data_IF_078102211198
#
_entry.id   IF_078102211198
#
_cell.length_a   1.000
_cell.length_b   1.000
_cell.length_c   1.000
_cell.angle_alpha   90.00
_cell.angle_beta   90.00
_cell.angle_gamma   90.00
#
_symmetry.space_group_name_H-M   'P 1'
#
loop_
_entity.id
_entity.type
_entity.pdbx_description
1 polymer ?
#
# COMPACT_ATOMS: atom_id res chain seq x y z
N UNK A 1 11.07 6.00 -15.01
CA UNK A 1 11.87 4.83 -16.10
C UNK A 1 11.89 5.19 -17.30
N UNK A 2 10.17 4.85 -18.06
CA UNK A 2 9.90 5.04 -19.03
C UNK A 2 10.41 6.34 -19.49
N UNK A 3 10.39 7.08 -19.98
CA UNK A 3 10.42 8.77 -20.35
C UNK A 3 12.51 8.32 -20.36
N UNK A 4 13.07 7.89 -19.30
CA UNK A 4 14.19 7.73 -19.40
C UNK A 4 14.99 6.63 -20.54
N UNK A 5 14.19 5.63 -20.30
CA UNK A 5 14.28 4.83 -21.85
C UNK A 5 14.51 5.49 -23.12
N UNK A 6 12.93 6.07 -23.31
CA UNK A 6 13.04 6.79 -24.68
C UNK A 6 13.68 7.61 -24.53
N UNK A 7 14.58 8.15 -24.20
CA UNK A 7 15.54 9.75 -24.18
C UNK A 7 16.52 8.75 -24.43
N UNK A 8 17.13 8.09 -23.66
CA UNK A 8 18.27 7.17 -24.37
C UNK A 8 18.06 6.47 -25.38
N UNK A 9 16.83 5.54 -25.95
CA UNK A 9 16.92 5.01 -27.06
C UNK A 9 16.87 6.14 -28.31
N UNK A 10 16.32 7.21 -28.12
CA UNK A 10 16.75 8.64 -29.13
C UNK A 10 17.83 8.69 -29.51
N UNK A 11 18.60 8.87 -28.26
CA UNK A 11 20.07 9.52 -28.37
C UNK A 11 21.18 8.09 -28.78
N UNK A 12 20.90 7.02 -28.92
CA UNK A 12 21.49 6.15 -29.45
C UNK A 12 20.68 5.84 -30.86
N UNK A 13 19.40 6.50 -31.23
CA UNK A 13 19.47 6.47 -32.66
C UNK A 13 20.08 7.71 -32.95
N UNK A 14 20.74 8.52 -32.68
CA UNK A 14 21.20 9.91 -33.31
C UNK A 14 19.88 11.17 -33.16
N UNK A 15 18.80 11.01 -32.63
CA UNK A 15 18.07 11.71 -32.43
C UNK A 15 18.36 12.89 -32.12
N UNK A 16 18.11 14.35 -31.90
CA UNK A 16 17.32 15.71 -31.01
C UNK A 16 17.22 15.25 -30.02
N UNK A 17 17.88 15.49 -29.08
CA UNK A 17 17.66 15.51 -27.41
C UNK A 17 16.15 17.05 -27.18
N UNK A 18 15.27 16.20 -26.45
CA UNK A 18 13.82 16.68 -26.05
C UNK A 18 14.05 16.87 -24.54
N UNK A 19 13.60 18.07 -23.90
CA UNK A 19 13.73 18.68 -22.76
C UNK A 19 12.56 17.62 -21.75
N UNK A 20 11.38 17.99 -23.06
CA UNK A 20 10.22 17.07 -22.15
C UNK A 20 9.62 15.79 -22.72
N UNK A 21 9.70 14.68 -22.53
CA UNK A 21 9.20 13.59 -23.46
C UNK A 21 7.67 13.05 -23.31
N UNK A 22 6.98 12.68 -24.41
CA UNK A 22 5.42 12.50 -24.37
C UNK A 22 5.67 10.87 -24.28
N UNK A 23 5.69 10.27 -23.10
CA UNK A 23 5.55 8.81 -22.79
C UNK A 23 3.91 8.33 -22.33
N UNK A 24 3.65 7.07 -23.14
CA UNK A 24 2.31 6.87 -23.12
C UNK A 24 2.42 5.96 -21.64
N UNK A 25 1.01 6.42 -21.30
CA UNK A 25 0.46 5.96 -19.72
C UNK A 25 0.26 4.13 -19.92
N UNK A 26 0.29 3.43 -18.87
CA UNK A 26 0.34 2.07 -18.87
C UNK A 26 -1.17 1.63 -20.13
N UNK A 27 -1.28 0.93 -20.43
CA UNK A 27 -2.08 0.37 -21.47
C UNK A 27 -3.42 0.00 -20.38
N UNK A 28 -4.37 0.02 -20.49
CA UNK A 28 -5.68 -0.59 -20.13
C UNK A 28 -6.51 -1.16 -20.78
N UNK A 29 -6.80 -2.46 -19.74
CA UNK A 29 -7.68 -3.11 -20.73
C UNK A 29 -9.23 -2.19 -21.54
N UNK A 30 -9.45 -2.94 -22.81
CA UNK A 30 -10.82 -2.25 -23.59
C UNK A 30 -10.26 -0.35 -24.27
N UNK A 31 -8.82 -0.22 -24.02
CA UNK A 31 -8.64 1.35 -24.64
C UNK A 31 -7.32 0.99 -25.85
N UNK A 32 -7.93 1.33 -26.96
CA UNK A 32 -7.37 1.19 -28.41
C UNK A 32 -5.83 2.33 -28.14
N UNK A 33 -5.52 3.20 -27.39
CA UNK A 33 -4.54 4.01 -27.58
C UNK A 33 -4.52 4.54 -26.01
N UNK A 34 -3.13 4.01 -25.22
CA UNK A 34 -2.93 5.06 -24.22
C UNK A 34 -3.22 6.39 -24.26
N UNK A 35 -3.62 6.96 -23.07
CA UNK A 35 -2.95 8.33 -22.71
C UNK A 35 -1.91 8.67 -23.36
N UNK A 36 -1.14 9.83 -22.72
CA UNK A 36 -0.06 10.23 -22.77
C UNK A 36 0.32 11.24 -21.94
N UNK A 37 1.50 11.14 -21.02
CA UNK A 37 2.23 12.32 -20.25
C UNK A 37 3.37 13.13 -20.66
N UNK A 38 3.41 13.87 -20.38
CA UNK A 38 4.53 15.13 -20.67
C UNK A 38 5.84 14.90 -19.85
N UNK A 39 6.98 13.87 -19.49
CA UNK A 39 7.61 14.12 -18.51
C UNK A 39 9.23 14.68 -18.92
N UNK A 40 9.78 15.47 -17.72
CA UNK A 40 10.94 16.51 -18.10
C UNK A 40 11.97 14.89 -18.02
N UNK A 41 13.07 15.09 -19.27
CA UNK A 41 14.23 14.31 -18.76
C UNK A 41 15.09 15.51 -18.27
N UNK A 42 15.81 15.23 -17.58
CA UNK A 42 16.90 15.67 -16.78
C UNK A 42 18.28 16.02 -17.70
N UNK A 43 18.61 14.80 -18.22
CA UNK A 43 19.93 14.50 -19.00
C UNK A 43 19.62 13.03 -19.91
N UNK A 44 20.69 12.96 -21.11
CA UNK A 44 20.89 12.15 -21.55
C UNK A 44 22.30 12.15 -21.88
N UNK A 45 23.25 10.35 -21.91
CA UNK A 45 24.63 10.58 -21.59
C UNK A 45 24.36 9.98 -22.35
N UNK A 46 25.96 9.48 -22.98
CA UNK A 46 26.72 7.73 -23.82
C UNK A 46 27.69 7.18 -22.84
N UNK A 47 26.84 6.06 -22.72
CA UNK A 47 28.02 5.03 -21.86
C UNK A 47 27.91 4.16 -22.33
N UNK A 48 29.15 3.48 -22.33
CA UNK A 48 29.47 2.43 -23.11
C UNK A 48 29.10 2.24 -24.41
N UNK A 49 28.29 1.14 -24.92
CA UNK A 49 27.92 0.94 -26.05
C UNK A 49 26.49 1.20 -26.16
N UNK A 50 26.14 1.89 -24.99
CA UNK A 50 24.38 2.86 -25.25
C UNK A 50 24.51 4.34 -24.68
N UNK A 51 23.01 4.17 -23.75
CA UNK A 51 22.92 5.91 -23.89
C UNK A 51 22.40 5.49 -22.23
N UNK A 52 22.55 6.37 -21.22
CA UNK A 52 21.87 6.30 -20.21
C UNK A 52 20.87 7.73 -20.10
N UNK A 53 19.30 7.44 -19.54
CA UNK A 53 18.54 8.65 -19.75
C UNK A 53 17.93 9.29 -18.27
N UNK A 54 17.89 10.05 -17.90
CA UNK A 54 17.56 10.54 -16.60
C UNK A 54 16.61 10.90 -16.20
N UNK A 55 15.40 11.02 -15.63
CA UNK A 55 14.26 11.32 -15.00
C UNK A 55 14.16 11.46 -13.57
N UNK A 56 14.21 12.86 -13.21
CA UNK A 56 13.64 12.94 -11.33
C UNK A 56 12.22 13.01 -11.05
N UNK A 57 12.08 11.92 -10.13
CA UNK A 57 10.55 11.02 -10.16
C UNK A 57 10.32 12.75 -9.40
N UNK A 58 9.11 12.94 -9.95
CA UNK A 58 7.87 13.92 -9.57
C UNK A 58 6.80 13.35 -8.86
N UNK A 59 7.12 13.76 -7.56
CA UNK A 59 5.34 12.53 -6.67
C UNK A 59 4.57 13.71 -6.16
N UNK A 60 4.27 14.69 -6.78
CA UNK A 60 3.68 15.82 -6.60
C UNK A 60 3.55 16.15 -4.93
N UNK A 61 2.17 16.76 -4.45
CA UNK A 61 2.20 17.07 -3.10
C UNK A 61 2.41 15.99 -2.44
N UNK A 62 2.60 14.29 -3.36
CA UNK A 62 2.37 12.97 -1.93
C UNK A 62 3.43 12.72 -1.52
N UNK A 63 3.02 12.25 -0.35
CA UNK A 63 4.43 11.95 0.74
C UNK A 63 5.16 10.41 0.53
N UNK A 64 5.34 10.52 -0.25
CA UNK A 64 5.85 9.53 -1.12
C UNK A 64 7.39 9.25 -0.95
N UNK A 65 8.37 8.62 -0.42
CA UNK A 65 9.38 7.99 -0.05
C UNK A 65 10.69 8.23 -1.33
N UNK A 66 9.86 8.14 -2.57
CA UNK A 66 10.69 8.20 -3.80
C UNK A 66 10.67 9.48 -4.27
N UNK A 67 9.99 10.50 -3.68
CA UNK A 67 10.15 11.80 -4.41
C UNK A 67 11.23 12.29 -4.59
N UNK A 68 11.41 13.06 -5.90
CA UNK A 68 12.87 13.42 -6.01
C UNK A 68 13.61 12.47 -6.17
N UNK A 69 13.68 11.18 -6.08
CA UNK A 69 14.42 10.55 -6.48
C UNK A 69 15.08 10.23 -7.87
N UNK A 70 16.16 10.08 -8.18
CA UNK A 70 17.17 10.12 -9.54
C UNK A 70 16.70 8.80 -9.83
N UNK A 71 16.00 8.13 -10.98
CA UNK A 71 15.93 7.68 -11.91
C UNK A 71 16.49 7.05 -13.22
N UNK A 72 17.56 6.47 -13.29
CA UNK A 72 18.57 6.46 -14.88
C UNK A 72 18.21 5.15 -15.60
N UNK A 73 18.03 4.82 -16.86
CA UNK A 73 17.29 3.81 -17.26
C UNK A 73 18.33 4.08 -18.52
N UNK A 74 19.30 2.98 -18.46
CA UNK A 74 20.43 2.61 -19.74
C UNK A 74 19.62 1.48 -21.12
N UNK A 75 20.27 2.04 -21.56
CA UNK A 75 19.76 1.66 -23.02
C UNK A 75 20.68 1.23 -23.83
N UNK A 76 20.72 -0.43 -24.64
CA UNK A 76 21.79 -0.59 -25.40
C UNK A 76 20.92 -1.04 -26.38
N UNK A 77 21.38 -1.34 -27.99
CA UNK A 77 20.50 -1.75 -28.82
C UNK A 77 20.82 -3.81 -28.74
N UNK A 78 20.33 -4.48 -29.13
CA UNK A 78 20.76 -6.04 -29.44
C UNK A 78 20.55 -6.23 -30.77
N UNK A 79 21.01 -5.61 -32.17
CA UNK A 79 20.74 -6.52 -33.27
C UNK A 79 20.55 -7.60 -33.56
N UNK A 80 20.79 -8.53 -33.01
CA UNK A 80 20.84 -9.81 -33.18
C UNK A 80 19.37 -10.44 -31.99
N UNK A 81 18.78 -10.16 -31.26
CA UNK A 81 18.28 -10.54 -30.32
C UNK A 81 16.84 -10.66 -30.82
N UNK A 82 16.21 -11.77 -30.35
CA UNK A 82 14.84 -12.28 -30.78
C UNK A 82 13.69 -11.81 -29.80
N UNK A 83 14.03 -11.41 -28.98
CA UNK A 83 13.46 -10.56 -27.85
C UNK A 83 13.37 -9.06 -28.03
N UNK A 84 12.22 -8.43 -27.89
CA UNK A 84 11.97 -6.68 -28.16
C UNK A 84 12.45 -6.08 -27.06
N UNK A 85 12.09 -6.64 -25.91
CA UNK A 85 12.97 -6.10 -24.89
C UNK A 85 13.76 -6.75 -23.75
N UNK A 86 14.59 -6.63 -23.35
CA UNK A 86 15.11 -7.27 -22.31
C UNK A 86 15.18 -6.42 -20.79
N UNK A 87 14.52 -6.38 -19.86
CA UNK A 87 14.55 -5.81 -18.71
C UNK A 87 15.48 -6.53 -18.02
N UNK A 88 16.22 -5.53 -17.66
CA UNK A 88 16.96 -5.48 -16.50
C UNK A 88 16.63 -4.24 -15.33
N UNK A 89 17.58 -4.88 -13.95
CA UNK A 89 17.23 -4.00 -12.69
C UNK A 89 18.82 -4.30 -12.03
N UNK A 90 19.46 -2.55 -12.17
CA UNK A 90 20.86 -2.37 -11.80
C UNK A 90 20.33 -1.72 -9.93
N UNK A 91 21.40 -1.43 -9.57
CA UNK A 91 21.42 -0.54 -8.47
C UNK A 91 20.03 0.10 -7.78
N UNK A 92 19.68 -0.34 -6.77
CA UNK A 92 18.97 0.29 -5.75
C UNK A 92 17.52 0.31 -6.55
N UNK A 93 17.26 -0.94 -7.63
CA UNK A 93 15.99 -1.59 -7.88
C UNK A 93 16.15 -2.90 -7.54
N UNK A 94 14.53 -3.36 -6.11
CA UNK A 94 14.68 -4.48 -5.59
C UNK A 94 14.95 -5.67 -6.40
N UNK A 95 15.09 -6.34 -5.81
CA UNK A 95 14.23 -8.05 -5.95
C UNK A 95 13.30 -8.44 -5.25
N UNK A 96 12.32 -9.27 -5.99
CA UNK A 96 11.38 -9.93 -5.11
C UNK A 96 11.85 -11.46 -4.48
N UNK A 97 11.72 -11.67 -3.32
CA UNK A 97 12.12 -12.83 -2.80
C UNK A 97 11.39 -13.82 -1.77
N UNK A 98 9.93 -12.81 -1.72
CA UNK A 98 8.61 -13.55 -1.24
C UNK A 98 7.67 -13.30 -2.55
N UNK A 99 7.02 -14.55 -2.39
CA UNK A 99 5.82 -14.83 -3.18
C UNK A 99 4.46 -14.03 -2.77
N UNK A 100 3.55 -13.89 -3.77
CA UNK A 100 1.94 -13.34 -3.57
C UNK A 100 2.33 -11.99 -4.30
N UNK A 101 3.45 -11.13 -4.76
CA UNK A 101 3.03 -10.07 -5.51
C UNK A 101 3.02 -10.25 -7.26
N UNK A 102 2.67 -9.21 -7.64
CA UNK A 102 2.53 -9.90 -9.17
C UNK A 102 3.47 -9.68 -10.34
N UNK A 103 5.15 -10.16 -9.74
CA UNK A 103 6.27 -10.22 -9.90
C UNK A 103 6.47 -11.31 -9.28
N UNK A 104 7.30 -12.25 -10.03
CA UNK A 104 7.68 -13.54 -9.60
C UNK A 104 9.00 -13.54 -8.86
N UNK A 105 9.16 -14.60 -7.53
CA UNK A 105 10.15 -14.71 -7.08
C UNK A 105 11.42 -14.75 -7.56
N UNK A 106 12.45 -13.87 -7.51
CA UNK A 106 13.69 -13.58 -8.15
C UNK A 106 13.83 -12.81 -9.16
N UNK A 107 12.37 -12.11 -9.73
CA UNK A 107 12.45 -11.04 -10.35
C UNK A 107 12.76 -9.61 -9.95
N UNK A 108 13.31 -8.98 -10.62
CA UNK A 108 13.23 -7.40 -10.20
C UNK A 108 11.98 -6.42 -10.03
N UNK A 109 11.88 -6.14 -8.86
CA UNK A 109 10.75 -5.55 -8.28
C UNK A 109 9.74 -4.44 -9.23
N UNK A 110 9.76 -4.75 -10.64
CA UNK A 110 9.34 -3.68 -11.73
C UNK A 110 7.89 -4.49 -12.07
N UNK A 111 6.55 -3.57 -11.62
CA UNK A 111 5.28 -4.63 -11.80
C UNK A 111 5.18 -3.85 -12.98
N UNK A 112 3.94 -5.17 -13.34
CA UNK A 112 3.57 -5.26 -14.16
C UNK A 112 3.13 -3.96 -15.56
N UNK A 113 2.56 -3.08 -14.91
CA UNK A 113 2.08 -1.60 -15.49
C UNK A 113 2.95 -0.78 -16.39
N UNK A 114 4.18 -0.77 -15.18
CA UNK A 114 5.85 0.30 -15.60
C UNK A 114 6.35 -0.77 -16.97
N UNK A 115 6.02 -2.50 -16.63
CA UNK A 115 6.96 -3.46 -17.43
C UNK A 115 6.35 -3.38 -18.83
N UNK A 116 4.74 -3.30 -18.95
CA UNK A 116 4.04 -2.75 -19.86
C UNK A 116 4.08 -1.36 -20.68
N UNK A 117 3.59 -0.85 -19.78
CA UNK A 117 4.41 1.08 -20.68
C UNK A 117 5.76 1.42 -20.78
N UNK A 118 6.64 0.69 -20.80
CA UNK A 118 8.19 0.45 -21.01
C UNK A 118 8.35 -0.75 -22.24
N UNK A 119 7.52 -1.27 -22.61
CA UNK A 119 7.55 -1.94 -23.58
C UNK A 119 6.67 -1.11 -25.08
N UNK A 120 5.69 -0.98 -24.69
CA UNK A 120 4.89 -0.27 -25.78
C UNK A 120 5.77 1.07 -26.37
N UNK A 121 6.52 1.88 -25.25
CA UNK A 121 7.00 3.06 -25.28
C UNK A 121 8.09 2.51 -26.42
N UNK A 122 9.26 2.06 -26.24
CA UNK A 122 10.57 1.30 -26.71
C UNK A 122 10.15 0.69 -27.88
N UNK A 123 9.31 -0.10 -28.04
CA UNK A 123 8.56 -0.75 -29.87
C UNK A 123 7.90 0.35 -30.46
N UNK A 124 7.38 1.62 -29.81
CA UNK A 124 7.41 2.51 -30.47
C UNK A 124 7.97 3.51 -31.24
N UNK A 125 9.11 3.66 -30.43
CA UNK A 125 10.39 4.72 -31.05
C UNK A 125 11.37 3.32 -32.15
N UNK A 126 11.62 2.22 -31.96
CA UNK A 126 11.87 1.52 -32.64
C UNK A 126 11.37 1.46 -34.16
N UNK A 127 10.14 1.39 -34.14
CA UNK A 127 9.03 1.03 -34.93
C UNK A 127 9.54 2.37 -35.76
N UNK A 128 9.42 3.58 -35.66
CA UNK A 128 9.65 4.88 -36.05
C UNK A 128 11.03 4.96 -36.85
N UNK A 129 11.49 4.05 -36.32
CA UNK A 129 13.46 4.38 -36.96
C UNK A 129 13.49 2.58 -37.54
N UNK A 130 12.89 2.37 -37.84
CA UNK A 130 13.02 1.15 -39.11
C UNK A 130 13.91 -0.24 -37.92
N UNK A 131 13.88 -0.08 -36.72
CA UNK A 131 14.62 -0.87 -35.77
C UNK A 131 13.94 -2.46 -35.97
N UNK A 132 14.33 -3.31 -36.17
CA UNK A 132 13.43 -4.65 -35.84
C UNK A 132 14.48 -5.60 -34.87
N UNK A 133 15.82 -4.93 -34.70
CA UNK A 133 16.45 -5.24 -33.12
C UNK A 133 16.03 -5.53 -32.11
N UNK A 134 16.33 -6.02 -30.90
CA UNK A 134 16.17 -6.13 -29.47
C UNK A 134 16.79 -4.71 -28.81
N UNK A 135 15.99 -4.76 -27.53
CA UNK A 135 16.76 -3.82 -27.06
C UNK A 135 17.04 -4.19 -25.02
N UNK A 136 18.65 -3.94 -24.91
CA UNK A 136 18.36 -4.25 -23.11
C UNK A 136 18.09 -2.92 -22.19
N UNK A 137 17.18 -2.78 -22.12
CA UNK A 137 16.99 -1.55 -20.83
C UNK A 137 17.55 -1.87 -19.34
N UNK A 138 17.94 -1.28 -18.31
CA UNK A 138 18.75 -1.61 -17.56
C UNK A 138 18.23 -0.36 -16.44
N UNK A 139 17.08 -0.64 -15.79
CA UNK A 139 16.84 0.66 -14.56
C UNK A 139 17.95 0.70 -13.37
N UNK A 140 18.44 2.09 -13.31
CA UNK A 140 18.82 2.31 -11.92
C UNK A 140 18.17 3.42 -11.37
N UNK A 141 18.23 3.08 -9.74
CA UNK A 141 17.81 4.24 -8.76
C UNK A 141 19.07 4.35 -7.83
N UNK A 142 19.99 4.96 -7.71
CA UNK A 142 20.97 5.14 -6.73
C UNK A 142 21.18 5.12 -5.52
N UNK A 143 20.10 6.32 -5.27
CA UNK A 143 19.60 5.82 -3.50
C UNK A 143 18.25 5.23 -3.74
N UNK A 144 18.10 3.98 -4.24
CA UNK A 144 16.82 3.13 -3.68
C UNK A 144 17.14 2.28 -2.92
N UNK A 145 18.25 1.38 -2.82
CA UNK A 145 18.46 0.69 -1.26
C UNK A 145 18.23 1.74 -0.04
N UNK A 146 18.75 3.30 -0.34
CA UNK A 146 18.89 3.91 1.22
C UNK A 146 16.87 4.21 1.48
N UNK A 147 16.53 4.68 0.64
CA UNK A 147 14.85 4.94 0.27
C UNK A 147 13.91 3.87 0.90
N UNK A 148 14.47 2.65 0.16
CA UNK A 148 13.52 1.57 0.29
C UNK A 148 13.71 1.01 2.24
N UNK A 149 14.66 1.45 2.87
CA UNK A 149 14.41 1.23 4.43
C UNK A 149 13.66 2.06 5.06
N UNK A 150 12.63 3.20 3.98
CA UNK A 150 11.98 4.00 5.05
C UNK A 150 10.09 3.41 3.94
N UNK A 151 10.42 2.45 3.26
CA UNK A 151 8.93 1.78 2.93
C UNK A 151 9.10 0.19 3.64
N UNK A 152 7.48 -0.24 2.76
CA UNK A 152 7.29 -1.57 2.69
C UNK A 152 7.67 -2.58 2.40
N UNK A 153 8.96 -2.36 1.67
CA UNK A 153 9.56 -3.29 0.22
C UNK A 153 10.14 -4.11 1.13
N UNK A 154 10.85 -4.51 2.80
CA UNK A 154 11.23 -5.19 3.42
C UNK A 154 10.41 -6.46 3.65
N UNK A 155 9.26 -5.89 4.49
CA UNK A 155 8.26 -6.67 4.71
C UNK A 155 7.64 -7.74 3.55
N UNK A 156 7.16 -7.17 2.31
CA UNK A 156 6.90 -7.90 1.14
C UNK A 156 7.92 -8.65 0.26
N UNK A 157 8.88 -8.52 1.52
CA UNK A 157 10.42 -9.44 0.62
C UNK A 157 10.87 -8.70 -0.48
N UNK A 158 11.10 -7.83 -0.77
CA UNK A 158 11.71 -7.00 -1.76
C UNK A 158 12.74 -6.27 -1.00
N UNK A 159 14.17 -6.74 -1.58
CA UNK A 159 15.80 -6.25 -1.12
C UNK A 159 16.42 -6.09 -2.06
N UNK A 160 17.40 -5.37 -1.42
CA UNK A 160 18.28 -4.24 -2.78
C UNK A 160 17.94 -3.20 -3.35
N UNK A 161 16.63 -2.56 -2.97
CA UNK A 161 16.28 -1.66 -3.28
C UNK A 161 14.29 -1.53 -3.37
N UNK A 162 14.40 -0.04 -4.21
CA UNK A 162 12.80 -0.07 -4.20
C UNK A 162 11.67 -0.49 -5.13
N UNK A 163 10.68 -0.25 -5.30
CA UNK A 163 9.95 -1.20 -6.21
C UNK A 163 9.65 -0.74 -7.23
N UNK A 164 9.36 -0.38 -8.37
CA UNK A 164 8.77 0.31 -9.64
C UNK A 164 7.77 -0.05 -9.93
N UNK A 165 6.57 0.90 -9.63
CA UNK A 165 5.28 0.87 -9.55
C UNK A 165 4.63 1.59 -10.02
N UNK A 166 3.24 1.63 -10.52
CA UNK A 166 2.10 2.50 -11.49
C UNK A 166 1.10 1.68 -12.08
N UNK A 167 0.49 1.85 -11.56
CA UNK A 167 -1.37 0.98 -11.98
C UNK A 167 -1.74 2.30 -13.37
N UNK A 168 -1.54 3.34 -13.27
CA UNK A 168 -1.89 4.73 -14.15
C UNK A 168 -0.67 5.62 -15.01
N UNK A 169 0.28 5.24 -14.27
CA UNK A 169 1.24 6.12 -14.75
C UNK A 169 1.08 7.86 -14.64
N UNK A 170 0.50 8.31 -13.76
CA UNK A 170 0.14 9.30 -12.78
C UNK A 170 0.36 8.99 -11.02
N UNK A 171 1.17 10.10 -10.48
CA UNK A 171 0.63 10.28 -9.29
C UNK A 171 -0.18 10.92 -8.88
N UNK A 172 -1.21 9.96 -7.66
CA UNK A 172 -2.34 11.05 -6.95
C UNK A 172 -1.92 11.40 -5.33
N UNK A 173 -1.81 12.37 -5.04
CA UNK A 173 -1.06 12.48 -3.81
C UNK A 173 -2.54 12.55 -3.06
N UNK A 174 -1.84 11.23 -1.74
CA UNK A 174 -3.06 10.85 -0.42
C UNK A 174 -4.10 10.23 -1.05
N UNK A 175 -4.14 9.14 -1.91
CA UNK A 175 -4.97 8.51 -2.82
C UNK A 175 -5.22 7.07 -1.53
N UNK A 176 -6.89 6.87 -1.27
CA UNK A 176 -6.91 6.31 -0.39
C UNK A 176 -6.83 5.02 -1.14
N UNK A 177 -6.75 4.25 -2.50
CA UNK A 177 -6.44 3.18 -3.87
C UNK A 177 -4.93 3.26 -3.07
N UNK A 178 -4.57 3.89 -3.11
CA UNK A 178 -2.58 3.26 -3.07
C UNK A 178 -2.59 2.81 -1.52
N UNK A 179 -3.35 3.35 -0.52
CA UNK A 179 -3.34 2.66 0.68
C UNK A 179 -3.85 1.09 0.63
N UNK A 180 -5.33 1.19 -0.19
CA UNK A 180 -6.06 -0.27 -0.46
C UNK A 180 -5.09 -1.22 -1.16
N UNK A 181 -3.97 -0.59 -2.42
CA UNK A 181 -3.75 -1.51 -2.95
C UNK A 181 -2.09 -1.56 -1.90
N UNK A 182 -1.64 -1.46 -0.85
CA UNK A 182 -0.67 -1.75 0.08
C UNK A 182 -1.03 -2.98 0.71
N UNK A 183 -2.74 -2.60 1.28
CA UNK A 183 -3.04 -3.53 2.22
C UNK A 183 -2.92 -5.28 1.82
N UNK A 184 -3.22 -4.61 0.10
CA UNK A 184 -4.15 -6.03 -0.93
C UNK A 184 -2.63 -6.44 -1.32
N UNK A 185 -1.42 -5.94 -1.26
CA UNK A 185 -0.28 -6.83 -1.39
C UNK A 185 0.52 -6.89 -0.32
N UNK A 186 0.14 -6.35 1.29
CA UNK A 186 0.74 -7.29 1.96
C UNK A 186 0.02 -8.29 2.29
N UNK A 187 -1.46 -8.38 2.32
CA UNK A 187 -2.27 -9.80 2.82
C UNK A 187 -1.81 -10.96 1.85
N UNK A 188 -1.68 -10.27 0.46
CA UNK A 188 -1.41 -11.15 -0.95
C UNK A 188 -0.04 -11.93 -0.37
N UNK A 189 1.07 -11.37 0.07
CA UNK A 189 2.36 -11.87 0.73
C UNK A 189 2.05 -12.60 1.85
N UNK A 190 1.25 -12.80 2.88
CA UNK A 190 1.06 -12.78 4.00
C UNK A 190 0.32 -14.27 3.59
N UNK A 191 -0.59 -14.49 2.84
CA UNK A 191 -1.43 -15.44 1.82
C UNK A 191 -0.76 -16.73 1.23
N UNK A 192 0.34 -15.79 0.39
CA UNK A 192 1.10 -16.83 -0.16
C UNK A 192 2.52 -16.91 0.15
N UNK A 193 2.61 -17.00 1.51
CA UNK A 193 3.35 -17.83 2.74
C UNK A 193 3.01 -18.95 3.42
N UNK A 194 1.71 -18.89 2.96
CA UNK A 194 0.33 -19.93 3.92
C UNK A 194 -0.36 -19.64 4.99
N UNK A 195 0.10 -18.25 5.29
CA UNK A 195 -0.99 -18.11 6.86
C UNK A 195 -1.70 -17.66 6.33
N UNK A 196 -2.69 -18.73 7.30
CA UNK A 196 -4.79 -18.37 7.17
C UNK A 196 -5.02 -17.50 7.80
N UNK A 197 -4.19 -16.85 8.96
CA UNK A 197 -4.58 -15.51 9.48
C UNK A 197 -3.67 -14.82 9.80
N UNK A 198 -4.53 -13.61 9.33
CA UNK A 198 -4.47 -12.10 9.60
C UNK A 198 -4.47 -11.07 10.74
N UNK A 199 -3.82 -10.31 11.25
CA UNK A 199 -3.63 -8.97 12.15
C UNK A 199 -3.88 -8.04 11.73
N UNK A 200 -4.62 -7.48 11.28
CA UNK A 200 -5.00 -6.21 10.47
C UNK A 200 -4.84 -4.86 12.05
N UNK A 201 -4.39 -3.51 11.53
CA UNK A 201 -4.36 -2.99 12.83
C UNK A 201 -4.46 -1.41 12.38
N UNK A 202 -5.07 -0.31 13.17
CA UNK A 202 -5.32 0.89 12.60
C UNK A 202 -3.71 1.59 12.68
N UNK A 203 -2.83 1.19 12.63
CA UNK A 203 -1.38 1.85 12.76
C UNK A 203 -0.66 1.17 13.77
N UNK A 204 0.73 1.48 13.22
CA UNK A 204 1.84 0.86 13.96
C UNK A 204 1.89 0.57 15.66
N UNK A 205 1.36 1.61 16.48
CA UNK A 205 0.92 1.18 18.11
C UNK A 205 0.21 0.23 18.33
N UNK A 206 -0.82 -0.10 17.52
CA UNK A 206 -1.77 -1.36 17.50
C UNK A 206 -1.25 -2.03 16.72
N UNK A 207 -0.13 -2.45 16.21
CA UNK A 207 0.34 -3.61 15.47
C UNK A 207 1.00 -4.37 15.97
N UNK A 208 1.79 -3.20 16.54
CA UNK A 208 2.90 -3.47 18.35
C UNK A 208 2.58 -4.26 19.44
N UNK A 209 0.81 -3.68 19.46
CA UNK A 209 0.38 -4.50 20.49
C UNK A 209 -0.09 -6.09 20.09
N UNK A 210 -0.84 -6.38 19.21
CA UNK A 210 -1.28 -7.48 18.20
C UNK A 210 0.12 -7.87 18.16
N UNK A 211 1.57 -7.67 18.01
CA UNK A 211 2.55 -8.54 17.75
C UNK A 211 3.15 -8.70 18.62
N UNK A 212 2.87 -8.66 20.25
CA UNK A 212 3.12 -9.13 21.60
C UNK A 212 1.84 -9.74 21.79
N UNK A 213 0.67 -9.56 20.95
CA UNK A 213 -0.23 -10.68 21.78
C UNK A 213 -0.34 -12.12 20.70
N UNK A 214 0.59 -11.79 20.02
CA UNK A 214 1.01 -13.29 18.53
C UNK A 214 1.99 -13.27 18.56
N UNK A 215 3.08 -13.53 19.48
CA UNK A 215 4.58 -13.56 19.26
C UNK A 215 4.68 -14.77 18.37
N UNK A 216 4.36 -15.78 18.00
CA UNK A 216 4.34 -16.74 17.20
C UNK A 216 4.25 -16.47 15.84
N UNK A 217 3.82 -15.01 15.24
CA UNK A 217 3.13 -15.07 14.12
C UNK A 217 4.42 -13.95 13.54
N UNK A 218 4.80 -14.13 12.36
CA UNK A 218 5.85 -13.47 11.47
C UNK A 218 5.06 -12.28 11.61
N UNK A 219 6.45 -11.30 10.87
CA UNK A 219 5.98 -9.53 10.86
C UNK A 219 4.86 -9.94 9.45
N UNK A 220 4.91 -10.17 8.51
CA UNK A 220 4.10 -10.28 7.50
C UNK A 220 3.05 -10.91 7.46
N UNK A 221 2.25 -11.36 8.91
CA UNK A 221 1.19 -11.94 9.16
C UNK A 221 0.45 -10.45 9.61
N UNK A 222 1.15 -8.86 9.88
CA UNK A 222 0.86 -7.93 10.32
C UNK A 222 0.59 -6.80 9.34
N UNK A 223 -0.61 -6.61 9.28
CA UNK A 223 -1.02 -5.64 8.23
C UNK A 223 -1.63 -4.03 8.80
N UNK A 224 -1.14 -2.95 8.40
CA UNK A 224 -1.64 -1.40 8.96
C UNK A 224 -2.87 -1.37 7.81
N UNK A 225 -3.94 -1.37 8.04
CA UNK A 225 -5.00 -1.57 7.21
C UNK A 225 -5.70 0.31 8.09
N UNK A 226 -5.02 1.00 8.50
CA UNK A 226 -5.63 2.20 8.90
C UNK A 226 -6.57 3.05 9.29
N UNK A 227 -7.57 3.46 8.34
CA UNK A 227 -9.04 3.60 8.65
C UNK A 227 -9.93 2.40 7.79
N UNK A 228 -9.39 1.60 6.88
CA UNK A 228 -9.94 1.15 5.58
C UNK A 228 -10.23 -0.56 6.18
N UNK A 229 -11.25 -0.25 7.35
CA UNK A 229 -11.37 -1.68 7.75
C UNK A 229 -12.23 -2.72 7.11
N UNK A 230 -13.40 -1.81 6.25
CA UNK A 230 -13.79 -2.73 5.42
C UNK A 230 -13.49 -3.23 4.21
N UNK A 231 -12.35 -2.70 3.89
CA UNK A 231 -11.61 -2.80 2.63
C UNK A 231 -10.75 -3.74 3.18
N UNK A 232 -10.11 -4.21 4.49
CA UNK A 232 -9.34 -4.48 4.66
C UNK A 232 -9.70 -5.86 5.28
N UNK A 233 -10.87 -6.40 5.78
CA UNK A 233 -11.43 -7.03 5.84
C UNK A 233 -12.09 -8.40 5.06
N UNK A 234 -12.90 -7.35 4.08
CA UNK A 234 -13.09 -7.98 2.99
C UNK A 234 -11.89 -8.32 1.89
N UNK A 235 -11.08 -7.82 1.44
CA UNK A 235 -9.78 -8.35 1.17
C UNK A 235 -8.44 -9.56 1.58
N UNK A 236 -9.36 -9.39 2.91
CA UNK A 236 -8.33 -10.56 3.89
C UNK A 236 -9.24 -12.03 3.66
N UNK A 237 -10.66 -12.04 3.59
CA UNK A 237 -11.44 -13.18 3.36
C UNK A 237 -11.58 -13.49 2.00
N UNK A 238 -11.71 -12.41 0.52
CA UNK A 238 -11.40 -12.50 -0.66
C UNK A 238 -10.09 -13.33 -0.92
N UNK A 239 -8.52 -13.27 -0.10
CA UNK A 239 -7.49 -13.99 -0.86
C UNK A 239 -8.04 -15.53 0.54
N UNK A 240 -8.91 -15.68 0.99
CA UNK A 240 -9.17 -16.86 1.98
C UNK A 240 -8.50 -17.35 3.51
N UNK A 241 -8.57 -16.30 3.45
CA UNK A 241 -7.84 -15.72 5.43
C UNK A 241 -9.19 -16.61 6.18
N UNK A 242 -8.87 -17.04 7.52
CA UNK A 242 -10.32 -17.64 7.78
C UNK A 242 -9.90 -17.43 9.48
N UNK A 243 -9.15 -16.51 10.07
CA UNK A 243 -8.97 -16.20 11.09
C UNK A 243 -8.49 -14.59 11.31
N UNK A 244 -9.08 -13.36 11.20
CA UNK A 244 -8.80 -12.27 11.31
C UNK A 244 -8.40 -11.67 12.47
N UNK A 245 -7.75 -10.81 13.07
CA UNK A 245 -7.70 -10.49 14.41
C UNK A 245 -7.53 -8.15 14.04
N UNK A 246 -8.45 -7.77 14.64
CA UNK A 246 -8.66 -6.39 14.45
C UNK A 246 -8.27 -5.64 15.90
N UNK A 247 -7.12 -4.88 15.84
CA UNK A 247 -6.08 -4.09 17.11
C UNK A 247 -6.52 -3.11 16.67
N UNK A 248 -7.08 -1.97 17.63
CA UNK A 248 -7.76 -0.95 17.57
C UNK A 248 -7.79 0.10 19.38
N UNK A 249 -7.57 0.93 18.91
CA UNK A 249 -7.98 1.96 20.09
C UNK A 249 -9.44 2.35 20.00
N UNK A 250 -9.68 2.95 21.60
CA UNK A 250 -11.70 3.18 21.72
C UNK A 250 -12.14 3.25 20.26
N UNK A 251 -11.78 5.11 20.30
CA UNK A 251 -12.48 5.86 19.32
C UNK A 251 -12.52 5.41 18.00
N UNK A 252 -12.06 4.42 17.43
CA UNK A 252 -11.86 3.63 15.99
C UNK A 252 -12.45 2.58 16.59
N UNK A 253 -13.06 1.47 17.74
CA UNK A 253 -13.37 0.68 18.08
C UNK A 253 -15.22 0.95 18.20
N UNK A 254 -15.62 2.14 18.39
CA UNK A 254 -16.91 2.74 18.88
C UNK A 254 -17.36 2.82 17.10
N UNK A 255 -16.03 3.38 16.80
CA UNK A 255 -16.48 3.97 15.05
C UNK A 255 -17.02 2.51 14.53
N UNK A 256 -16.54 1.41 14.38
CA UNK A 256 -16.93 0.25 13.54
C UNK A 256 -17.97 -0.57 14.33
N UNK A 257 -18.11 -0.16 15.32
CA UNK A 257 -19.51 -0.54 15.98
C UNK A 257 -20.51 0.09 15.97
N UNK A 258 -20.07 1.30 15.52
CA UNK A 258 -21.44 2.12 14.75
C UNK A 258 -21.40 1.42 13.26
N UNK A 259 -21.15 0.82 13.00
CA UNK A 259 -21.05 0.11 11.56
C UNK A 259 -20.18 0.96 10.43
N UNK A 260 -19.78 1.71 10.61
CA UNK A 260 -18.81 2.61 9.57
C UNK A 260 -17.85 1.65 9.00
N UNK A 261 -17.58 1.66 7.40
CA UNK A 261 -16.67 0.86 6.51
C UNK A 261 -15.29 1.81 6.78
N UNK A 262 -15.33 2.83 7.29
CA UNK A 262 -14.12 3.93 6.91
C UNK A 262 -14.12 4.43 8.15
N UNK A 263 -13.14 4.56 9.01
CA UNK A 263 -12.84 5.06 10.82
C UNK A 263 -12.72 6.52 10.65
N UNK A 264 -12.08 6.83 9.72
CA UNK A 264 -11.66 8.42 9.65
C UNK A 264 -12.19 9.05 10.01
N UNK A 265 -11.81 10.53 10.85
CA UNK A 265 -12.33 11.71 11.40
C UNK A 265 -13.14 12.40 11.06
N UNK A 266 -13.11 12.61 9.61
CA UNK A 266 -14.10 13.26 8.55
C UNK A 266 -14.82 12.62 7.63
N UNK A 267 -14.92 11.41 7.68
CA UNK A 267 -15.61 10.25 7.05
C UNK A 267 -17.18 10.58 7.67
N UNK A 268 -17.01 10.23 9.08
CA UNK A 268 -18.56 9.73 9.99
C UNK A 268 -18.20 10.20 11.07
N UNK A 269 -18.99 10.96 12.37
CA UNK A 269 -18.63 11.76 13.53
C UNK A 269 -18.70 10.92 14.57
N UNK A 270 -18.08 10.58 15.24
CA UNK A 270 -18.25 9.67 16.62
C UNK A 270 -19.75 9.80 17.42
N UNK A 271 -20.51 9.07 17.46
CA UNK A 271 -21.94 9.07 18.18
C UNK A 271 -21.72 8.41 19.17
N UNK A 272 -21.69 9.73 20.55
CA UNK A 272 -21.10 9.75 21.32
C UNK A 272 -22.74 9.78 22.23
N UNK A 273 -23.66 9.97 21.96
CA UNK A 273 -24.75 9.89 22.48
C UNK A 273 -25.06 8.42 22.30
N UNK A 274 -25.30 7.51 20.96
CA UNK A 274 -24.70 6.58 21.02
C UNK A 274 -24.78 5.34 21.57
N UNK A 275 -22.76 6.23 21.77
CA UNK A 275 -22.29 5.10 23.10
C UNK A 275 -22.57 5.63 24.01
N UNK A 276 -23.46 6.48 24.51
CA UNK A 276 -24.02 6.55 25.80
C UNK A 276 -25.36 5.63 26.17
N UNK A 277 -26.01 5.27 25.10
CA UNK A 277 -27.01 4.77 25.10
C UNK A 277 -26.31 3.20 25.75
N UNK A 278 -25.19 2.81 24.72
CA UNK A 278 -24.79 1.27 24.72
C UNK A 278 -24.35 1.07 26.40
N UNK A 279 -23.95 1.91 27.08
CA UNK A 279 -23.25 2.16 27.97
C UNK A 279 -24.56 1.83 29.22
N UNK A 280 -25.85 2.82 28.74
CA UNK A 280 -26.77 2.84 29.80
C UNK A 280 -27.21 0.88 29.74
N UNK A 281 -27.09 0.53 28.40
CA UNK A 281 -27.96 -0.63 28.33
C UNK A 281 -26.54 -2.01 29.34
N UNK A 282 -25.13 -1.52 29.49
CA UNK A 282 -24.43 -2.15 30.15
C UNK A 282 -24.33 -2.51 31.90
N UNK A 283 -25.18 -0.94 32.03
CA UNK A 283 -25.59 -0.79 33.86
C UNK A 283 -24.36 0.32 34.09
N UNK A 284 -23.92 1.07 33.38
CA UNK A 284 -22.78 2.40 33.93
C UNK A 284 -23.90 2.86 34.22
N UNK A 285 -23.36 3.89 35.41
CA UNK A 285 -24.25 4.71 36.13
C UNK A 285 -24.89 6.55 35.52
N UNK A 286 -26.21 6.07 35.87
CA UNK A 286 -26.72 7.38 34.84
C UNK A 286 -25.84 8.80 34.64
N UNK A 287 -25.32 8.76 35.99
CA UNK A 287 -24.83 10.40 35.97
C UNK A 287 -23.44 10.53 34.89
N UNK A 288 -22.66 8.99 34.69
CA UNK A 288 -21.78 8.61 33.90
C UNK A 288 -22.39 8.90 32.26
N UNK A 289 -23.62 8.38 32.28
CA UNK A 289 -23.93 8.09 30.98
C UNK A 289 -24.07 9.36 30.59
N UNK A 290 -24.85 10.51 30.77
CA UNK A 290 -25.03 11.71 30.84
C UNK A 290 -24.36 12.37 30.21
N UNK A 291 -22.63 12.03 31.07
CA UNK A 291 -21.41 13.03 31.04
C UNK A 291 -20.98 12.65 29.15
N UNK A 292 -21.06 10.91 29.05
CA UNK A 292 -20.27 10.41 27.92
C UNK A 292 -21.05 10.85 26.76
N UNK A 293 -22.77 11.23 26.79
CA UNK A 293 -23.43 11.38 25.58
C UNK A 293 -23.23 13.12 25.57
N UNK A 294 -22.64 13.91 26.26
CA UNK A 294 -21.96 15.44 26.20
C UNK A 294 -20.54 15.28 26.34
N UNK A 295 -19.84 14.41 26.28
CA UNK A 295 -18.39 14.29 25.73
C UNK A 295 -17.89 14.50 24.31
N UNK A 296 -16.65 15.13 24.32
CA UNK A 296 -15.77 15.64 23.00
C UNK A 296 -15.22 14.94 22.17
N UNK A 297 -14.51 13.62 23.11
CA UNK A 297 -13.73 12.73 22.35
C UNK A 297 -13.60 11.55 23.02
N UNK A 298 -13.57 10.69 22.69
CA UNK A 298 -14.07 9.12 22.43
C UNK A 298 -12.73 8.76 23.54
N UNK A 299 -11.94 9.16 23.84
CA UNK A 299 -10.73 9.56 24.72
C UNK A 299 -11.31 9.90 26.38
N UNK A 300 -12.41 11.35 26.64
CA UNK A 300 -12.76 11.84 27.52
C UNK A 300 -14.20 10.81 27.95
N UNK A 301 -15.03 10.40 26.77
CA UNK A 301 -15.74 8.87 27.02
C UNK A 301 -15.44 8.03 27.66
N UNK A 302 -13.93 7.61 27.51
CA UNK A 302 -13.36 6.25 28.23
C UNK A 302 -12.99 6.69 29.63
N UNK A 303 -12.45 7.61 29.83
CA UNK A 303 -12.21 8.33 30.94
C UNK A 303 -13.41 8.52 31.80
N UNK A 304 -14.55 8.65 31.52
CA UNK A 304 -15.59 8.57 32.29
C UNK A 304 -15.84 7.38 32.26
N UNK A 305 -16.29 6.16 31.66
CA UNK A 305 -16.67 5.11 31.48
C UNK A 305 -15.62 3.94 33.06
N UNK A 306 -14.14 4.62 32.15
CA UNK A 306 -13.29 3.60 33.16
C UNK A 306 -13.52 3.53 34.86
N UNK A 307 -14.15 4.29 35.51
CA UNK A 307 -13.96 4.31 37.10
C UNK A 307 -15.47 3.42 37.23
N UNK A 308 -15.89 3.26 36.38
CA UNK A 308 -17.44 2.49 36.99
C UNK A 308 -17.33 1.22 37.02
N UNK A 309 -18.51 0.68 37.83
CA UNK A 309 -18.03 -0.95 38.26
C UNK A 309 -18.42 -1.22 37.07
N UNK A 310 -19.46 -1.56 36.16
CA UNK A 310 -19.88 -1.71 35.00
C UNK A 310 -19.52 -1.61 33.57
N UNK A 311 -17.36 -0.79 34.05
CA UNK A 311 -16.86 -0.38 32.60
C UNK A 311 -16.81 -1.76 31.85
N UNK A 312 -16.27 -3.20 32.38
CA UNK A 312 -15.76 -4.23 31.34
C UNK A 312 -16.89 -4.18 30.91
N UNK A 313 -18.37 -4.81 31.37
CA UNK A 313 -19.28 -4.81 30.54
C UNK A 313 -19.78 -4.24 29.74
N UNK A 314 -19.69 -2.87 29.52
CA UNK A 314 -19.60 -1.84 28.44
C UNK A 314 -18.53 -1.92 27.38
N UNK A 315 -17.65 -1.99 27.54
CA UNK A 315 -16.64 -2.49 26.76
C UNK A 315 -16.32 -3.60 25.94
N UNK A 316 -16.84 -4.41 26.74
CA UNK A 316 -17.50 -5.88 26.16
C UNK A 316 -18.33 -5.71 25.29
N UNK A 317 -19.36 -4.55 25.54
CA UNK A 317 -21.00 -4.88 25.03
C UNK A 317 -20.38 -3.83 23.48
N UNK A 318 -19.74 -3.12 23.63
CA UNK A 318 -18.91 -2.10 22.13
C UNK A 318 -18.16 -3.18 21.72
N UNK A 319 -17.32 -3.91 21.88
CA UNK A 319 -16.29 -4.59 21.22
C UNK A 319 -17.36 -5.71 20.49
N UNK A 320 -18.41 -6.62 21.40
CA UNK A 320 -19.28 -7.33 20.08
C UNK A 320 -19.96 -6.60 19.23
N UNK A 321 -20.58 -5.22 19.64
CA UNK A 321 -21.13 -4.63 18.35
C UNK A 321 -19.99 -4.43 17.25
N UNK A 322 -18.87 -3.83 17.43
CA UNK A 322 -17.61 -3.96 16.68
C UNK A 322 -16.97 -5.19 15.84
N UNK A 323 -17.08 -6.40 16.60
CA UNK A 323 -17.33 -7.92 15.75
C UNK A 323 -18.33 -7.75 14.86
N UNK A 324 -19.47 -7.83 15.48
CA UNK A 324 -20.37 -7.97 14.37
C UNK A 324 -20.30 -7.31 13.27
N UNK A 325 -20.11 -6.56 13.18
CA UNK A 325 -20.13 -5.31 11.82
C UNK A 325 -18.51 -5.82 10.92
N UNK A 326 -17.38 -6.36 11.89
CA UNK A 326 -16.47 -6.87 11.33
C UNK A 326 -16.31 -8.09 10.53
N UNK A 327 -17.40 -9.06 11.28
CA UNK A 327 -17.60 -9.79 10.31
C UNK A 327 -18.88 -9.92 9.18
N UNK A 328 -19.79 -8.94 9.14
CA UNK A 328 -20.18 -8.58 8.24
C UNK A 328 -19.61 -7.74 6.72
N UNK A 329 -18.50 -7.13 7.41
CA UNK A 329 -17.39 -6.55 6.19
C UNK A 329 -16.17 -8.21 5.43
N UNK A 330 -16.19 -8.73 6.94
CA UNK A 330 -15.02 -10.04 6.12
C UNK A 330 -16.14 -11.29 5.28
N UNK A 331 -17.22 -11.01 5.40
CA UNK A 331 -18.35 -12.13 4.96
C UNK A 331 -18.39 -13.08 6.18
N UNK A 332 -18.76 -14.12 5.36
CA UNK A 332 -19.27 -15.95 5.93
C UNK A 332 -17.70 -16.73 6.09
N UNK A 333 -18.26 -16.97 7.08
CA UNK A 333 -16.86 -18.33 7.63
C UNK A 333 -15.76 -17.55 7.60
N UNK A 334 -15.41 -16.56 7.90
CA UNK A 334 -14.23 -15.60 8.80
C UNK A 334 -14.46 -15.16 9.79
N UNK A 335 -13.70 -16.04 11.29
CA UNK A 335 -13.53 -15.35 12.48
C UNK A 335 -12.59 -14.17 12.40
N UNK A 336 -13.54 -12.96 13.38
CA UNK A 336 -12.63 -11.88 13.26
C UNK A 336 -12.91 -11.85 14.90
N UNK A 337 -11.56 -11.65 15.37
CA UNK A 337 -11.24 -11.14 16.82
C UNK A 337 -11.11 -9.73 16.81
N UNK A 338 -11.55 -9.40 17.91
CA UNK A 338 -11.51 -7.32 18.24
C UNK A 338 -10.77 -7.37 19.24
N UNK A 339 -9.51 -6.59 19.44
CA UNK A 339 -8.84 -6.54 20.60
C UNK A 339 -8.55 -5.15 20.30
N UNK A 340 -9.33 -4.53 21.61
CA UNK A 340 -9.51 -3.06 22.02
C UNK A 340 -7.93 -2.63 23.21
N UNK A 341 -6.90 -2.11 22.95
CA UNK A 341 -5.68 -1.62 23.79
C UNK A 341 -6.50 -0.17 23.98
N UNK A 342 -5.98 0.05 25.09
CA UNK A 342 -5.70 1.52 25.85
C UNK A 342 -4.52 2.01 25.40
N UNK A 343 -4.26 3.25 25.39
CA UNK A 343 -2.77 4.30 25.00
C UNK A 343 -1.85 4.26 26.24
N UNK A 344 -2.20 3.45 26.85
CA UNK A 344 -0.95 3.04 28.20
C UNK A 344 -0.01 1.84 27.41
N UNK A 345 -0.62 0.38 26.71
CA UNK A 345 -0.63 -0.45 25.99
C UNK A 345 -0.97 -1.68 26.50
N UNK A 346 -1.87 -1.44 27.81
CA UNK A 346 -3.05 -2.59 28.32
C UNK A 346 -3.82 -3.33 27.08
N UNK A 347 -4.17 -4.08 27.19
CA UNK A 347 -5.34 -4.91 26.58
C UNK A 347 -6.28 -4.93 27.20
N UNK A 348 -7.77 -3.83 27.17
CA UNK A 348 -8.86 -3.82 28.24
C UNK A 348 -10.06 -5.21 27.80
N UNK A 349 -10.26 -5.24 26.54
CA UNK A 349 -11.07 -6.01 26.28
C UNK A 349 -10.36 -6.95 24.57
N UNK A 350 -10.95 -8.03 24.33
CA UNK A 350 -11.02 -8.94 23.35
C UNK A 350 -12.49 -9.96 22.94
N UNK A 351 -12.83 -10.09 22.04
CA UNK A 351 -14.05 -10.55 21.20
C UNK A 351 -14.11 -10.77 20.18
#
# INVERSE_FOLDING_TARGET
>A
MTAGAVAALRHVFGLPFLPVLSVPLPPQEGVGVPGRLGVPVAEVLTEGDGATGVVIKDGGDDPDATHGARIETHVCLLPDATATLLLEGGTGVGRVTLPGLPVAVGDIAVNPGPRAQLEFAVREVCAAQGYGGGVRVTVRVPEGEAIARHTLNGRLGIVGGISILGTRGTVRPYSHEAWKAAIAQELSVARALGHRRACLSTGRRSETLLMRRYPDLPEQAFVQAADFVAFALGAAAERGFEALAWGCFFGKLVKLAQGLPHTHARTAPLDLPLLAQWCREAGVDEARVEAVAGANTAGQALDIITPDAACHTALDAVTRRAKAHAERFAGPGVGVTIHLFHLNGTELTSA
#
